data_IF_387632197283
#
_entry.id   IF_387632197283
#
_cell.length_a   1.000
_cell.length_b   1.000
_cell.length_c   1.000
_cell.angle_alpha   90.00
_cell.angle_beta   90.00
_cell.angle_gamma   90.00
#
_symmetry.space_group_name_H-M   'P 1'
#
loop_
_entity.id
_entity.type
_entity.pdbx_description
1 polymer ?
#
# COMPACT_ATOMS: atom_id res chain seq x y z
N UNK A 1 -55.24 24.07 -11.35
CA UNK A 1 -53.23 24.51 -11.15
C UNK A 1 -52.47 23.35 -10.22
N UNK A 2 -53.38 23.07 -9.28
CA UNK A 2 -53.34 22.19 -7.90
C UNK A 2 -52.40 20.46 -8.40
N UNK A 3 -52.74 19.87 -9.75
CA UNK A 3 -52.24 19.13 -10.04
C UNK A 3 -50.49 19.12 -10.56
N UNK A 4 -50.04 20.46 -11.53
CA UNK A 4 -48.94 20.35 -11.95
C UNK A 4 -48.37 21.01 -11.04
N UNK A 5 -48.21 21.08 -9.47
CA UNK A 5 -47.78 21.33 -8.28
C UNK A 5 -47.03 19.75 -7.69
N UNK A 6 -48.56 19.09 -7.37
CA UNK A 6 -48.29 17.63 -6.88
C UNK A 6 -47.19 16.89 -7.92
N UNK A 7 -47.02 16.81 -9.22
CA UNK A 7 -46.00 16.09 -10.28
C UNK A 7 -44.96 16.93 -10.70
N UNK A 8 -45.08 18.04 -10.17
CA UNK A 8 -43.27 18.93 -9.98
C UNK A 8 -42.70 18.06 -8.69
N UNK A 9 -43.20 18.03 -7.48
CA UNK A 9 -43.13 17.49 -6.34
C UNK A 9 -42.61 16.00 -6.19
N UNK A 10 -43.55 15.09 -7.06
CA UNK A 10 -42.86 13.80 -7.47
C UNK A 10 -41.79 14.01 -8.06
N UNK A 11 -41.49 14.00 -9.34
CA UNK A 11 -40.32 14.54 -9.86
C UNK A 11 -39.40 14.78 -9.16
N UNK A 12 -39.48 15.80 -8.35
CA UNK A 12 -38.24 16.32 -7.51
C UNK A 12 -37.59 15.41 -6.41
N UNK A 13 -38.93 14.78 -5.96
CA UNK A 13 -38.43 13.55 -5.19
C UNK A 13 -37.91 12.28 -5.44
N UNK A 14 -38.53 11.89 -6.42
CA UNK A 14 -37.76 10.81 -7.46
C UNK A 14 -36.12 11.13 -7.77
N UNK A 15 -35.91 12.88 -8.39
CA UNK A 15 -34.82 12.85 -8.76
C UNK A 15 -33.94 12.87 -7.56
N UNK A 16 -34.00 13.29 -6.50
CA UNK A 16 -33.26 13.58 -4.78
C UNK A 16 -33.28 12.02 -4.39
N UNK A 17 -33.95 11.03 -5.15
CA UNK A 17 -33.53 9.87 -4.33
C UNK A 17 -33.04 8.92 -5.65
N UNK A 18 -32.69 9.41 -6.60
CA UNK A 18 -31.75 8.80 -7.74
C UNK A 18 -30.47 9.23 -7.56
N UNK A 19 -30.32 10.15 -7.06
CA UNK A 19 -29.02 10.70 -6.80
C UNK A 19 -28.05 10.14 -5.45
N UNK A 20 -29.06 9.55 -4.48
CA UNK A 20 -28.41 8.74 -3.15
C UNK A 20 -28.21 7.35 -3.88
N UNK A 21 -28.31 7.13 -5.07
CA UNK A 21 -28.26 5.40 -5.37
C UNK A 21 -27.00 5.71 -6.42
N UNK A 22 -25.97 6.84 -6.65
CA UNK A 22 -25.18 6.69 -7.02
C UNK A 22 -23.86 6.96 -6.55
N UNK A 23 -23.60 7.72 -5.34
CA UNK A 23 -23.38 8.13 -4.34
C UNK A 23 -22.45 7.13 -3.15
N UNK A 24 -22.18 6.30 -3.51
CA UNK A 24 -21.89 4.88 -2.50
C UNK A 24 -21.48 3.61 -3.16
N UNK A 25 -20.47 3.63 -3.86
CA UNK A 25 -19.94 2.28 -4.07
C UNK A 25 -18.60 2.36 -2.93
N UNK A 26 -18.83 2.28 -2.01
CA UNK A 26 -17.18 1.82 -1.34
C UNK A 26 -16.70 0.56 -1.76
N UNK A 27 -15.83 0.73 -2.50
CA UNK A 27 -14.84 -0.41 -2.58
C UNK A 27 -13.79 -0.44 -1.73
N UNK A 28 -14.36 -1.82 -0.97
CA UNK A 28 -13.31 -2.39 0.26
C UNK A 28 -12.04 -1.94 -0.08
N UNK A 29 -11.27 -1.34 0.73
CA UNK A 29 -9.55 -1.42 0.51
C UNK A 29 -9.44 -3.11 0.84
N UNK A 30 -8.64 -3.59 -0.50
CA UNK A 30 -7.77 -4.60 -0.50
C UNK A 30 -6.98 -4.53 0.99
N UNK A 31 -6.94 -5.45 0.98
CA UNK A 31 -6.08 -6.39 2.48
C UNK A 31 -5.08 -5.54 2.29
N UNK A 32 -4.01 -4.87 3.30
CA UNK A 32 -2.78 -4.67 3.10
C UNK A 32 -1.26 -5.79 2.48
N UNK A 33 -1.09 -5.40 1.35
CA UNK A 33 0.24 -6.78 0.91
C UNK A 33 0.98 -7.20 2.57
N UNK A 34 0.60 -8.77 2.44
CA UNK A 34 1.35 -9.70 3.41
C UNK A 34 2.68 -9.79 2.31
N UNK A 35 3.35 -9.93 2.96
CA UNK A 35 5.04 -10.23 2.42
C UNK A 35 5.23 -11.66 2.56
N UNK A 36 5.90 -12.03 1.10
CA UNK A 36 6.19 -13.24 0.92
C UNK A 36 7.36 -13.35 0.57
N UNK A 37 7.81 -14.43 1.44
CA UNK A 37 9.43 -14.92 1.77
C UNK A 37 10.13 -15.10 -0.28
N UNK A 38 8.91 -16.36 -0.69
CA UNK A 38 9.53 -16.88 -1.69
C UNK A 38 9.79 -15.62 -2.90
N UNK A 39 8.46 -14.56 -3.11
CA UNK A 39 8.77 -13.49 -3.81
C UNK A 39 9.82 -12.42 -3.70
N UNK A 40 10.35 -12.93 -2.54
CA UNK A 40 11.38 -11.97 -2.01
C UNK A 40 12.91 -12.49 -2.49
N UNK A 41 13.22 -13.81 -3.19
CA UNK A 41 14.46 -14.21 -2.98
C UNK A 41 15.35 -13.62 -4.19
N UNK A 42 14.33 -13.18 -5.26
CA UNK A 42 15.13 -12.75 -6.30
C UNK A 42 15.61 -10.89 -6.41
N UNK A 43 14.14 -10.27 -5.35
CA UNK A 43 14.98 -9.25 -5.21
C UNK A 43 15.78 -8.74 -4.25
N UNK A 44 16.18 -9.76 -3.30
CA UNK A 44 17.09 -9.24 -2.26
C UNK A 44 18.43 -10.50 -2.87
N UNK A 45 18.89 -10.92 -4.07
CA UNK A 45 19.99 -11.26 -4.68
C UNK A 45 20.71 -10.19 -4.65
N UNK A 46 20.98 -8.96 -4.54
CA UNK A 46 21.62 -8.42 -4.77
C UNK A 46 22.61 -7.62 -3.33
N UNK A 47 21.56 -7.63 -2.43
CA UNK A 47 21.94 -7.15 -1.56
C UNK A 47 22.71 -8.43 -0.33
N UNK A 48 22.39 -9.41 -0.26
CA UNK A 48 23.03 -10.39 0.38
C UNK A 48 24.26 -10.52 -0.17
N UNK A 49 24.48 -10.10 -1.16
CA UNK A 49 26.24 -10.61 -1.38
C UNK A 49 27.20 -10.06 -0.53
N UNK A 50 26.68 -8.34 0.08
CA UNK A 50 27.54 -7.92 1.08
C UNK A 50 26.57 -7.83 2.16
N UNK A 51 25.14 -8.29 2.83
CA UNK A 51 24.67 -8.20 3.58
C UNK A 51 24.32 -9.47 4.46
N UNK A 52 24.70 -10.44 3.90
CA UNK A 52 24.26 -11.96 4.16
C UNK A 52 25.68 -12.66 4.83
N UNK A 53 26.38 -11.95 4.93
CA UNK A 53 28.05 -12.64 5.14
C UNK A 53 27.92 -12.25 6.86
N UNK A 54 28.49 -12.85 7.49
CA UNK A 54 28.56 -12.78 8.97
C UNK A 54 30.26 -11.68 9.29
N UNK A 55 29.81 -10.48 9.57
CA UNK A 55 31.08 -10.02 9.68
C UNK A 55 31.81 -9.12 8.29
N UNK A 56 31.21 -9.33 6.79
CA UNK A 56 31.27 -8.82 6.42
C UNK A 56 31.97 -7.66 5.95
N UNK A 57 33.23 -7.52 5.24
CA UNK A 57 34.03 -6.08 5.29
C UNK A 57 33.98 -5.57 3.47
N UNK A 58 33.26 -4.37 3.56
CA UNK A 58 33.90 -4.06 2.16
C UNK A 58 35.22 -2.67 2.27
N UNK A 59 36.04 -2.78 1.32
CA UNK A 59 36.71 -2.24 0.97
C UNK A 59 36.90 -0.83 0.28
N UNK A 60 36.26 0.13 -0.01
CA UNK A 60 36.37 1.46 -0.42
C UNK A 60 35.44 2.22 0.45
N UNK A 61 35.59 3.40 0.80
CA UNK A 61 37.28 3.87 0.76
C UNK A 61 38.02 3.65 1.23
N UNK A 62 37.04 3.18 2.75
CA UNK A 62 38.68 2.67 3.37
C UNK A 62 37.80 0.97 4.15
N UNK A 63 38.06 0.24 4.75
CA UNK A 63 38.09 -0.63 5.36
C UNK A 63 36.70 -0.48 6.51
N UNK A 64 35.46 -0.94 6.28
CA UNK A 64 34.33 -1.02 7.13
C UNK A 64 33.16 -2.18 7.05
N UNK A 65 33.16 -2.46 8.11
CA UNK A 65 32.17 -3.34 8.47
C UNK A 65 30.76 -3.29 7.95
N UNK A 66 30.40 -3.92 6.75
CA UNK A 66 28.67 -4.24 6.19
C UNK A 66 27.93 -4.59 7.54
N UNK A 67 26.56 -4.23 8.06
CA UNK A 67 26.22 -4.10 8.92
C UNK A 67 24.70 -5.67 8.56
N UNK A 68 24.39 -6.26 9.17
CA UNK A 68 23.58 -7.22 8.56
C UNK A 68 21.99 -6.95 8.77
N UNK A 69 21.24 -7.16 7.49
CA UNK A 69 20.02 -7.01 7.35
C UNK A 69 19.07 -8.05 8.21
N UNK A 70 19.53 -9.39 8.37
CA UNK A 70 18.60 -10.05 8.44
C UNK A 70 18.70 -9.87 10.19
N UNK A 71 17.14 -10.12 10.65
CA UNK A 71 17.13 -10.18 12.45
C UNK A 71 17.10 -8.47 12.52
N UNK A 72 16.94 -7.84 11.67
CA UNK A 72 16.81 -6.04 11.81
C UNK A 72 15.29 -5.85 12.53
N UNK A 73 14.67 -5.15 12.50
CA UNK A 73 13.67 -4.19 12.35
C UNK A 73 12.87 -3.92 11.25
N UNK A 74 11.95 -4.23 11.11
CA UNK A 74 11.15 -4.17 9.32
C UNK A 74 11.27 -2.46 9.35
N UNK A 75 10.66 -2.11 10.15
CA UNK A 75 9.87 -0.79 9.89
C UNK A 75 11.60 0.50 9.53
N UNK A 76 12.63 -0.01 10.41
CA UNK A 76 14.08 0.51 10.32
C UNK A 76 14.80 0.15 9.20
N UNK A 77 14.08 -0.91 8.90
CA UNK A 77 14.46 -1.48 6.99
C UNK A 77 13.90 -0.76 5.95
N UNK A 78 12.90 -0.35 6.31
CA UNK A 78 11.94 0.59 5.32
C UNK A 78 11.86 1.45 5.32
N UNK A 79 12.56 2.21 6.71
CA UNK A 79 13.29 3.86 6.51
C UNK A 79 14.45 3.99 6.03
N UNK A 80 15.47 3.22 5.93
CA UNK A 80 16.67 2.96 5.17
C UNK A 80 16.91 2.81 4.11
N UNK A 81 16.54 2.05 3.61
CA UNK A 81 16.33 2.17 1.97
C UNK A 81 15.81 2.89 1.35
#
# INVERSE_FOLDING_TARGET
MKLRFSLKYSVSLLAALASCAIAGQAVAADAAPVGNVQNARDKVSMCIGCHGIEGYKATFPELYHVPMIAGQNAKYIETAL
#
